data_IF_251403093250
#
_entry.id   IF_251403093250
#
_cell.length_a   1.000
_cell.length_b   1.000
_cell.length_c   1.000
_cell.angle_alpha   90.00
_cell.angle_beta   90.00
_cell.angle_gamma   90.00
#
_symmetry.space_group_name_H-M   'P 1'
#
loop_
_entity.id
_entity.type
_entity.pdbx_description
1 polymer ?
#
# COMPACT_ATOMS: atom_id res chain seq x y z
N UNK A 1 7.71 5.73 20.40
CA UNK A 1 6.43 5.48 20.50
C UNK A 1 5.98 4.54 21.94
N UNK A 2 6.76 5.47 23.04
CA UNK A 2 6.30 5.59 24.14
C UNK A 2 5.22 5.44 24.89
N UNK A 3 4.28 5.65 24.28
CA UNK A 3 2.69 5.71 24.90
C UNK A 3 1.96 5.29 23.67
N UNK A 4 1.31 4.28 23.95
CA UNK A 4 0.21 3.42 23.23
C UNK A 4 -1.31 3.22 23.22
N UNK A 5 -2.11 4.96 23.73
CA UNK A 5 -3.00 5.04 23.89
C UNK A 5 -3.87 4.03 23.30
N UNK A 6 -4.85 3.54 23.57
CA UNK A 6 -6.43 3.19 22.75
C UNK A 6 -6.75 4.25 22.00
N UNK A 7 -7.58 4.28 21.07
CA UNK A 7 -7.85 5.44 20.18
C UNK A 7 -9.18 4.76 19.35
N UNK A 8 -9.83 5.63 18.88
CA UNK A 8 -10.82 5.28 17.69
C UNK A 8 -9.85 5.63 16.40
N UNK A 9 -10.08 4.34 15.64
CA UNK A 9 -10.34 3.98 14.00
C UNK A 9 -11.06 4.49 13.15
N UNK A 10 -11.03 5.78 12.43
CA UNK A 10 -11.94 6.19 11.95
C UNK A 10 -12.57 5.85 10.33
N UNK A 11 -12.15 5.07 10.03
CA UNK A 11 -11.54 4.37 8.85
C UNK A 11 -12.79 3.40 8.86
N UNK A 12 -12.82 2.46 9.57
CA UNK A 12 -13.13 1.03 9.67
C UNK A 12 -14.48 1.29 11.17
N UNK A 13 -14.03 2.42 11.89
CA UNK A 13 -15.13 2.76 13.06
C UNK A 13 -14.98 1.50 14.00
N UNK A 14 -13.61 1.17 14.61
CA UNK A 14 -12.99 0.69 15.24
C UNK A 14 -12.39 1.27 16.31
N UNK A 15 -12.06 0.30 17.31
CA UNK A 15 -10.53 0.87 18.69
C UNK A 15 -9.30 0.20 18.21
N UNK A 16 -8.35 1.21 17.91
CA UNK A 16 -7.45 0.48 17.51
C UNK A 16 -6.34 0.35 19.00
N UNK A 17 -6.18 -0.88 19.34
CA UNK A 17 -5.00 -0.32 20.41
C UNK A 17 -3.67 0.24 20.81
N UNK A 18 -3.33 -0.18 19.07
CA UNK A 18 -2.00 0.03 19.33
C UNK A 18 -0.65 -0.80 19.44
N UNK A 19 -1.10 -2.29 19.92
CA UNK A 19 0.06 -3.05 20.45
C UNK A 19 0.80 -3.60 19.37
N UNK A 20 0.55 -3.45 17.79
CA UNK A 20 1.42 -3.55 16.91
C UNK A 20 1.96 -2.49 16.65
N UNK A 21 3.24 -2.18 16.39
CA UNK A 21 3.89 -0.33 16.22
C UNK A 21 4.73 -0.86 14.94
N UNK A 22 5.52 0.70 15.14
CA UNK A 22 6.65 0.08 14.01
C UNK A 22 7.70 -0.62 14.49
N UNK A 23 7.87 -0.85 15.42
CA UNK A 23 9.30 -1.97 15.92
C UNK A 23 8.75 -3.24 15.46
N UNK A 24 7.30 -3.44 16.17
CA UNK A 24 6.87 -5.05 16.34
C UNK A 24 7.05 -5.72 14.70
N UNK A 25 6.41 -4.35 13.34
CA UNK A 25 6.02 -4.81 12.51
C UNK A 25 7.49 -4.92 11.60
N UNK A 26 8.62 -4.07 11.78
CA UNK A 26 9.94 -3.91 11.48
C UNK A 26 10.58 -5.40 11.94
N UNK A 27 10.21 -5.83 12.61
CA UNK A 27 11.07 -7.25 13.46
C UNK A 27 9.97 -7.98 12.76
N UNK A 28 8.80 -8.46 13.10
CA UNK A 28 7.98 -9.64 12.47
C UNK A 28 8.88 -9.25 10.69
N UNK A 29 8.86 -8.81 10.09
CA UNK A 29 9.25 -8.90 8.79
C UNK A 29 11.16 -9.48 8.64
N UNK A 30 11.44 -8.78 9.42
CA UNK A 30 13.12 -9.47 9.64
C UNK A 30 12.83 -10.63 9.68
N UNK A 31 12.21 -11.43 10.77
CA UNK A 31 11.84 -12.82 11.05
C UNK A 31 11.01 -13.35 9.69
N UNK A 32 9.98 -13.05 9.18
CA UNK A 32 9.70 -12.77 8.27
C UNK A 32 10.47 -13.39 6.61
N UNK A 33 11.62 -12.55 6.58
CA UNK A 33 12.98 -12.63 5.43
C UNK A 33 11.91 -11.82 4.33
N UNK A 34 11.06 -10.69 4.85
CA UNK A 34 10.78 -9.74 3.77
C UNK A 34 11.19 -8.40 4.14
N UNK A 35 10.99 -7.59 2.88
CA UNK A 35 11.25 -5.99 3.04
C UNK A 35 10.04 -5.56 4.01
N UNK A 36 9.87 -4.14 4.68
CA UNK A 36 8.95 -3.41 4.77
C UNK A 36 9.10 -2.28 3.57
N UNK A 37 7.84 -1.69 3.27
CA UNK A 37 7.21 -0.82 2.70
C UNK A 37 6.34 -0.05 4.18
N UNK A 38 6.58 1.45 4.23
CA UNK A 38 6.22 2.05 5.23
C UNK A 38 5.37 2.91 4.47
N UNK A 39 4.17 3.94 5.21
CA UNK A 39 3.58 4.90 4.47
C UNK A 39 3.33 5.56 5.87
N UNK A 40 3.93 7.28 4.98
CA UNK A 40 3.45 8.18 5.85
C UNK A 40 2.51 8.92 6.31
N UNK A 41 1.63 9.15 7.36
CA UNK A 41 0.68 9.75 7.24
C UNK A 41 0.25 11.32 6.54
N UNK A 42 -0.66 11.72 5.47
CA UNK A 42 -0.38 12.74 4.67
C UNK A 42 -1.79 13.40 4.80
N UNK A 43 -3.02 12.53 5.72
CA UNK A 43 -4.37 13.26 5.57
C UNK A 43 -4.17 14.05 6.91
N UNK A 44 -3.92 13.45 8.21
CA UNK A 44 -4.22 14.70 9.68
C UNK A 44 -2.67 14.60 9.94
N UNK A 45 -1.62 14.43 9.68
CA UNK A 45 -0.50 14.82 9.82
C UNK A 45 0.62 15.68 8.24
N UNK A 46 1.60 15.45 8.43
CA UNK A 46 2.40 16.26 7.38
C UNK A 46 3.76 16.16 7.33
N UNK A 47 5.07 16.93 6.45
CA UNK A 47 5.89 16.42 6.41
C UNK A 47 7.04 16.16 7.37
N UNK A 48 7.08 17.15 8.45
CA UNK A 48 7.92 16.93 9.55
C UNK A 48 7.13 15.93 10.48
N UNK A 49 5.96 14.96 10.32
CA UNK A 49 5.74 13.66 10.84
C UNK A 49 6.15 12.83 10.40
N UNK A 50 6.39 13.03 8.93
CA UNK A 50 7.05 11.97 8.19
C UNK A 50 8.23 11.81 8.22
N UNK A 51 9.29 13.21 8.33
CA UNK A 51 10.57 13.33 8.70
C UNK A 51 11.25 12.08 9.72
N UNK A 52 10.07 12.95 11.27
CA UNK A 52 10.23 11.78 12.14
C UNK A 52 10.35 10.69 12.03
N UNK A 53 9.96 10.01 11.22
CA UNK A 53 9.44 8.89 11.34
C UNK A 53 10.65 7.90 10.33
N UNK A 54 11.26 8.47 9.43
CA UNK A 54 12.23 8.49 9.01
C UNK A 54 13.38 8.50 9.75
N UNK A 55 13.75 9.43 10.64
CA UNK A 55 14.73 9.83 11.36
C UNK A 55 14.47 8.74 12.61
N UNK A 56 13.23 8.13 13.13
CA UNK A 56 13.07 6.98 13.71
C UNK A 56 13.59 5.93 13.92
N UNK A 57 13.25 5.39 11.92
CA UNK A 57 13.68 4.17 11.44
C UNK A 57 15.19 4.14 11.26
N UNK A 58 15.99 5.02 10.44
CA UNK A 58 16.75 4.84 9.85
C UNK A 58 17.78 5.83 10.10
N UNK A 59 17.88 6.77 10.80
CA UNK A 59 19.07 7.57 11.42
C UNK A 59 19.37 6.47 12.60
N UNK A 60 21.37 6.64 12.72
CA UNK A 60 22.03 5.96 13.92
C UNK A 60 21.75 6.34 15.26
N UNK A 61 22.28 7.59 15.57
CA UNK A 61 21.70 7.49 17.09
C UNK A 61 22.49 9.67 16.95
N UNK A 62 22.04 9.87 18.31
CA UNK A 62 22.38 11.74 18.83
C UNK A 62 20.94 12.52 18.11
N UNK A 63 20.25 11.87 18.25
CA UNK A 63 18.41 12.90 18.29
C UNK A 63 17.47 12.49 18.63
N UNK A 64 16.85 13.17 19.03
CA UNK A 64 14.93 13.00 20.31
C UNK A 64 14.60 11.17 19.26
N UNK A 65 14.23 11.05 18.04
CA UNK A 65 14.12 10.34 17.24
C UNK A 65 14.68 8.65 17.27
N UNK A 66 15.77 9.23 16.87
CA UNK A 66 16.94 7.76 16.54
C UNK A 66 17.11 7.46 18.33
N UNK A 67 17.44 8.26 19.32
CA UNK A 67 17.66 7.89 20.34
C UNK A 67 16.20 6.94 21.04
N UNK A 68 14.86 7.72 20.69
CA UNK A 68 13.76 7.17 21.03
C UNK A 68 13.59 5.44 20.86
N UNK A 69 14.33 5.18 19.46
CA UNK A 69 14.15 4.06 19.09
C UNK A 69 15.09 3.08 20.00
N UNK A 70 16.14 3.58 19.91
CA UNK A 70 17.50 3.16 21.12
C UNK A 70 16.56 2.61 22.49
N UNK A 71 16.13 4.04 22.93
CA UNK A 71 15.48 3.36 24.28
C UNK A 71 14.12 2.68 24.26
N UNK A 72 13.75 2.07 22.87
CA UNK A 72 12.51 1.31 23.33
C UNK A 72 13.02 -0.56 22.63
N UNK A 73 14.47 -0.34 22.75
CA UNK A 73 14.99 -1.49 22.55
C UNK A 73 15.62 -1.73 21.30
N UNK A 74 15.67 -1.23 20.29
CA UNK A 74 16.21 -1.31 18.64
C UNK A 74 17.38 -0.58 18.51
N UNK A 75 18.62 -0.84 18.95
CA UNK A 75 19.82 -0.48 18.93
C UNK A 75 20.23 0.57 17.43
N UNK A 76 20.33 -1.18 16.51
CA UNK A 76 20.51 -0.48 15.35
C UNK A 76 18.94 0.23 14.51
N UNK A 77 19.47 0.69 13.63
CA UNK A 77 18.19 1.12 12.73
C UNK A 77 17.52 0.27 12.16
N UNK A 78 16.60 0.65 11.70
CA UNK A 78 15.51 0.04 11.13
C UNK A 78 15.80 -0.46 9.04
N UNK A 79 16.35 0.29 8.75
CA UNK A 79 16.87 0.83 7.46
C UNK A 79 15.66 0.71 6.67
N UNK A 80 14.03 0.81 6.97
CA UNK A 80 13.22 1.03 5.87
C UNK A 80 13.54 1.91 4.98
N UNK A 81 13.53 1.06 3.23
CA UNK A 81 14.44 1.80 2.32
C UNK A 81 12.89 2.19 1.63
N UNK A 82 11.86 1.67 1.60
CA UNK A 82 10.31 2.44 0.36
C UNK A 82 9.45 2.50 1.18
N UNK A 83 9.30 3.66 0.73
CA UNK A 83 8.12 4.23 1.25
C UNK A 83 6.57 4.93 0.78
N UNK A 84 5.77 5.10 1.73
CA UNK A 84 4.29 5.33 0.69
C UNK A 84 4.26 6.80 1.01
N UNK A 85 4.06 7.53 0.42
CA UNK A 85 3.58 9.21 0.80
C UNK A 85 2.22 9.95 0.76
N UNK A 86 1.42 8.71 2.30
CA UNK A 86 0.13 8.66 2.48
C UNK A 86 -0.60 7.35 1.69
N UNK A 87 -1.42 7.23 1.38
CA UNK A 87 -2.84 6.28 1.03
C UNK A 87 -3.38 6.89 0.35
N UNK A 88 -4.21 6.38 -0.58
CA UNK A 88 -5.43 7.02 -1.42
C UNK A 88 -5.72 8.06 -1.25
N UNK A 89 -4.72 9.35 -1.77
CA UNK A 89 -5.28 10.93 -1.16
C UNK A 89 -6.37 11.56 -1.50
N UNK A 90 -6.67 10.78 -3.05
CA UNK A 90 -7.77 10.92 -3.81
C UNK A 90 -9.17 10.95 -3.62
N UNK A 91 -8.72 9.57 -2.87
CA UNK A 91 -10.36 9.40 -1.84
C UNK A 91 -10.73 9.89 -1.27
N UNK A 92 -12.34 10.17 -1.42
CA UNK A 92 -13.12 10.94 -0.28
C UNK A 92 -13.61 10.51 0.95
N UNK A 93 -13.06 9.34 0.74
CA UNK A 93 -13.07 8.21 2.29
C UNK A 93 -12.00 7.93 3.20
N UNK A 94 -11.04 9.36 2.95
CA UNK A 94 -9.75 9.28 3.60
C UNK A 94 -9.93 10.31 4.14
N UNK A 95 -9.58 10.92 5.47
CA UNK A 95 -9.59 12.04 6.13
C UNK A 95 -8.37 12.48 5.27
N UNK A 96 -8.46 14.26 5.38
CA UNK A 96 -7.76 14.83 5.19
C UNK A 96 -7.16 14.49 3.05
N UNK A 97 -8.36 13.86 2.70
CA UNK A 97 -8.12 13.78 1.01
C UNK A 97 -7.89 14.92 0.50
N UNK A 98 -7.15 14.70 -0.94
CA UNK A 98 -6.99 16.07 -1.71
C UNK A 98 -7.18 16.37 -3.02
N UNK A 99 -7.30 17.68 -3.33
CA UNK A 99 -6.47 17.79 -5.09
C UNK A 99 -5.23 17.40 -5.11
N UNK A 100 -5.29 17.12 -7.04
CA UNK A 100 -3.86 16.23 -6.78
C UNK A 100 -2.90 17.16 -7.00
N UNK A 101 -3.24 18.88 -7.18
CA UNK A 101 -2.69 19.97 -7.15
C UNK A 101 -2.11 20.52 -5.44
N UNK A 102 -2.77 19.89 -4.37
CA UNK A 102 -2.70 20.07 -2.81
C UNK A 102 -1.64 18.70 -2.35
N UNK A 103 -1.62 17.65 -2.22
CA UNK A 103 -1.71 16.37 -2.62
C UNK A 103 0.11 16.49 -3.48
N UNK A 104 -0.08 16.61 -4.66
CA UNK A 104 1.48 17.17 -5.32
C UNK A 104 2.38 17.87 -4.59
N UNK A 105 2.06 18.64 -4.78
CA UNK A 105 2.71 20.17 -3.71
C UNK A 105 3.03 19.31 -2.17
N UNK A 106 1.98 18.55 -1.23
CA UNK A 106 2.54 18.35 -0.41
C UNK A 106 3.72 17.35 -0.11
N UNK A 107 3.59 16.15 -1.23
CA UNK A 107 4.47 15.06 -1.41
C UNK A 107 5.84 15.56 -1.74
N UNK A 108 5.83 16.26 -2.70
CA UNK A 108 6.93 16.88 -3.21
C UNK A 108 8.08 17.23 -2.07
N UNK A 109 7.30 18.51 -1.31
CA UNK A 109 8.07 18.69 0.12
C UNK A 109 8.40 18.01 1.02
N UNK A 110 7.37 17.17 1.36
CA UNK A 110 7.42 15.84 2.14
C UNK A 110 8.53 14.64 1.70
N UNK A 111 8.47 14.55 0.08
CA UNK A 111 9.40 13.67 -0.17
C UNK A 111 10.97 14.18 -0.28
N UNK A 112 11.02 15.87 -0.33
CA UNK A 112 12.41 16.67 0.43
C UNK A 112 13.30 16.18 1.69
N UNK A 113 12.22 16.91 2.70
CA UNK A 113 12.59 16.62 3.90
C UNK A 113 13.17 15.03 4.44
N UNK A 114 12.21 14.07 4.00
CA UNK A 114 12.46 12.89 3.90
C UNK A 114 13.62 12.46 3.49
N UNK A 115 14.27 12.49 2.31
CA UNK A 115 15.66 12.45 1.63
C UNK A 115 16.71 13.05 1.94
N UNK A 116 16.35 14.06 2.48
CA UNK A 116 17.50 15.20 3.43
C UNK A 116 17.88 14.40 4.78
N UNK A 117 16.86 13.45 5.37
CA UNK A 117 17.18 12.83 6.38
C UNK A 117 17.83 11.11 6.03
N UNK A 118 17.53 10.94 5.11
CA UNK A 118 18.19 9.35 4.64
C UNK A 118 18.09 9.50 2.80
N UNK A 119 18.51 9.88 2.14
CA UNK A 119 19.02 9.87 0.71
C UNK A 119 18.74 8.40 0.07
N UNK A 120 18.86 7.58 0.77
CA UNK A 120 19.08 6.42 -0.36
C UNK A 120 17.57 5.51 0.37
N UNK A 121 16.78 6.27 0.50
CA UNK A 121 15.28 5.89 0.87
C UNK A 121 14.46 5.94 -1.00
N UNK A 122 13.74 5.18 -1.11
CA UNK A 122 12.73 5.29 -2.21
C UNK A 122 11.77 5.63 -1.82
N UNK A 123 10.64 6.60 -3.09
CA UNK A 123 9.30 7.06 -2.09
C UNK A 123 8.02 6.70 -3.52
N UNK A 124 7.36 6.36 -3.21
CA UNK A 124 6.16 6.02 -3.74
C UNK A 124 5.47 7.32 -3.38
N UNK A 125 4.69 8.23 -4.51
CA UNK A 125 3.28 8.83 -4.70
C UNK A 125 2.42 7.96 -4.68
N UNK A 126 1.48 8.35 -4.11
CA UNK A 126 -0.17 8.23 -3.96
C UNK A 126 -0.45 8.51 -5.86
N UNK A 127 -1.25 7.27 -6.65
CA UNK A 127 -1.77 7.25 -8.10
C UNK A 127 -3.30 7.52 -7.30
N UNK A 128 -4.08 7.12 -8.55
CA UNK A 128 -5.51 7.33 -8.45
C UNK A 128 -5.84 5.79 -7.44
N UNK A 129 -6.98 5.92 -6.50
CA UNK A 129 -7.81 5.19 -5.74
C UNK A 129 -7.70 3.80 -6.16
N UNK A 130 -8.65 3.65 -7.68
CA UNK A 130 -8.48 2.82 -8.65
C UNK A 130 -8.91 3.54 -9.86
N UNK A 131 -9.25 2.45 -11.06
CA UNK A 131 -9.08 2.94 -12.31
C UNK A 131 -10.19 3.70 -12.79
N UNK A 132 -11.69 3.40 -12.09
CA UNK A 132 -12.86 4.68 -11.93
C UNK A 132 -12.68 5.37 -11.49
N UNK A 133 -12.03 5.97 -10.98
CA UNK A 133 -11.96 7.60 -10.08
C UNK A 133 -12.01 8.60 -11.20
N UNK A 134 -12.77 9.42 -11.01
CA UNK A 134 -13.11 10.83 -12.26
C UNK A 134 -11.95 11.27 -12.40
N UNK A 135 -10.97 11.25 -11.87
CA UNK A 135 -9.90 12.13 -12.02
C UNK A 135 -8.60 11.09 -12.20
N UNK A 136 -8.85 10.11 -12.52
CA UNK A 136 -7.81 9.49 -13.23
C UNK A 136 -7.06 9.36 -14.19
N UNK A 137 -5.86 9.65 -14.33
CA UNK A 137 -4.66 9.80 -15.04
C UNK A 137 -4.76 11.37 -14.89
N UNK A 138 -5.52 12.00 -14.83
CA UNK A 138 -5.61 14.08 -14.36
C UNK A 138 -4.71 14.13 -13.48
N UNK A 139 -4.87 12.89 -12.26
CA UNK A 139 -4.23 12.93 -10.94
C UNK A 139 -2.74 12.59 -11.08
N UNK A 140 -2.30 11.71 -11.59
CA UNK A 140 -1.23 11.02 -11.82
C UNK A 140 -0.55 12.73 -12.57
N UNK A 141 -0.73 12.65 -13.35
CA UNK A 141 -0.26 13.51 -14.15
C UNK A 141 -0.09 14.88 -13.61
N UNK A 142 -0.87 15.35 -12.53
CA UNK A 142 -0.67 16.57 -11.73
C UNK A 142 0.42 16.21 -10.73
N UNK A 143 0.16 15.00 -10.06
CA UNK A 143 0.97 14.54 -8.82
C UNK A 143 2.44 14.55 -9.41
N UNK A 144 2.38 13.73 -10.43
CA UNK A 144 4.02 13.78 -11.12
C UNK A 144 5.14 15.29 -11.93
N UNK A 145 3.95 15.94 -12.08
CA UNK A 145 4.59 17.09 -12.87
C UNK A 145 4.86 17.92 -11.49
N UNK A 146 4.56 17.97 -9.62
CA UNK A 146 4.74 18.54 -8.67
C UNK A 146 5.75 17.26 -8.21
N UNK A 147 5.54 16.57 -8.20
CA UNK A 147 7.30 15.39 -7.39
C UNK A 147 7.75 14.69 -7.94
N UNK A 148 7.64 14.66 -9.68
CA UNK A 148 9.13 13.51 -10.35
C UNK A 148 10.06 13.15 -9.65
N UNK A 149 10.57 14.68 -9.68
CA UNK A 149 12.47 15.06 -9.18
C UNK A 149 12.40 13.95 -7.75
N UNK A 150 11.75 14.04 -6.96
CA UNK A 150 12.29 13.26 -5.90
C UNK A 150 11.07 11.88 -5.24
N UNK A 151 10.02 11.49 -6.20
CA UNK A 151 9.51 10.49 -6.04
C UNK A 151 10.11 9.16 -7.31
N UNK A 152 10.48 8.05 -6.69
CA UNK A 152 10.76 6.60 -7.58
C UNK A 152 9.37 5.92 -8.55
N UNK A 153 8.46 5.96 -7.57
CA UNK A 153 7.12 5.29 -7.65
C UNK A 153 6.15 6.12 -8.24
N UNK A 154 4.49 5.40 -8.36
CA UNK A 154 4.07 6.21 -8.18
C UNK A 154 2.46 5.06 -7.93
N UNK A 155 1.91 5.09 -6.74
CA UNK A 155 0.92 3.65 -6.62
C UNK A 155 -0.02 3.68 -7.57
N UNK A 156 -0.66 2.49 -7.25
CA UNK A 156 -1.40 2.17 -7.88
C UNK A 156 -2.47 0.92 -6.79
N UNK A 157 -3.86 0.81 -7.16
CA UNK A 157 -4.77 0.33 -6.30
C UNK A 157 -6.06 -0.31 -6.92
N UNK A 158 -6.60 -1.91 -6.95
CA UNK A 158 -7.68 -1.47 -7.86
C UNK A 158 -8.19 -3.13 -6.81
N UNK A 159 -9.51 -3.18 -6.84
CA UNK A 159 -10.43 -4.51 -6.43
C UNK A 159 -11.40 -4.76 -7.79
N UNK A 160 -11.52 -5.95 -7.19
CA UNK A 160 -12.82 -6.94 -8.45
C UNK A 160 -13.43 -8.00 -7.56
N UNK A 161 -14.58 -7.70 -7.83
CA UNK A 161 -15.57 -8.42 -7.47
C UNK A 161 -16.93 -9.22 -8.46
N UNK A 162 -17.23 -10.09 -8.36
CA UNK A 162 -18.39 -10.90 -9.72
C UNK A 162 -19.62 -11.01 -8.57
N UNK A 163 -20.26 -9.48 -8.79
CA UNK A 163 -21.30 -9.31 -8.22
C UNK A 163 -23.10 -9.43 -8.63
N UNK A 164 -22.34 -9.77 -10.08
CA UNK A 164 -23.52 -10.47 -11.10
C UNK A 164 -23.01 -11.95 -11.39
N UNK A 165 -22.68 -12.37 -11.00
CA UNK A 165 -22.59 -13.66 -10.92
C UNK A 165 -21.81 -14.41 -12.22
N UNK A 166 -21.21 -13.48 -12.90
CA UNK A 166 -20.61 -13.87 -14.19
C UNK A 166 -19.24 -14.07 -14.24
N UNK A 167 -18.98 -15.14 -14.15
CA UNK A 167 -17.61 -15.69 -14.00
C UNK A 167 -16.70 -15.37 -15.38
N UNK A 168 -17.31 -15.47 -16.69
CA UNK A 168 -16.59 -14.78 -17.88
C UNK A 168 -15.75 -13.75 -17.93
N UNK A 169 -17.13 -12.80 -17.46
CA UNK A 169 -16.88 -11.00 -17.17
C UNK A 169 -15.44 -10.81 -16.24
N UNK A 170 -15.67 -11.80 -14.76
CA UNK A 170 -15.02 -11.60 -13.59
C UNK A 170 -13.26 -11.49 -13.90
N UNK A 171 -13.61 -13.48 -14.68
CA UNK A 171 -11.91 -13.50 -14.40
C UNK A 171 -11.59 -12.65 -15.91
N UNK A 172 -12.08 -12.00 -16.65
CA UNK A 172 -11.69 -10.92 -17.64
C UNK A 172 -11.40 -9.84 -17.16
N UNK A 173 -11.60 -9.48 -15.97
CA UNK A 173 -10.64 -8.51 -15.68
C UNK A 173 -9.25 -8.28 -15.25
N UNK A 174 -8.44 -9.40 -15.75
CA UNK A 174 -7.07 -9.29 -15.92
C UNK A 174 -6.61 -8.44 -17.21
N UNK A 175 -7.74 -8.16 -18.30
CA UNK A 175 -7.08 -7.61 -19.21
C UNK A 175 -7.98 -6.05 -18.81
N UNK A 176 -8.61 -5.77 -17.82
CA UNK A 176 -8.72 -4.52 -17.10
C UNK A 176 -7.41 -3.74 -16.34
N UNK A 177 -6.51 -4.69 -15.68
CA UNK A 177 -5.44 -4.32 -14.87
C UNK A 177 -4.53 -4.62 -15.93
N UNK A 178 -4.58 -4.94 -17.29
CA UNK A 178 -3.44 -5.04 -18.18
C UNK A 178 -3.52 -3.49 -18.65
N UNK A 179 -5.12 -2.89 -19.24
CA UNK A 179 -4.98 -1.44 -19.50
C UNK A 179 -4.53 -0.82 -18.57
N UNK A 180 -5.11 -0.53 -17.24
CA UNK A 180 -4.82 0.41 -16.08
C UNK A 180 -3.30 0.76 -16.28
N UNK A 181 -2.26 -0.43 -15.86
CA UNK A 181 -1.18 -0.67 -15.70
C UNK A 181 -0.58 0.61 -16.92
N UNK A 182 -0.76 -0.54 -18.40
CA UNK A 182 -0.50 0.37 -19.58
C UNK A 182 -0.47 2.32 -19.33
N UNK A 183 -1.82 2.51 -19.44
CA UNK A 183 -2.07 3.73 -19.18
C UNK A 183 -1.50 4.69 -18.24
N UNK A 184 -1.22 4.04 -17.09
CA UNK A 184 -0.42 4.99 -15.71
C UNK A 184 0.55 5.09 -16.33
N UNK A 185 1.89 3.90 -17.10
CA UNK A 185 2.74 3.32 -17.51
C UNK A 185 2.74 5.40 -18.73
N UNK A 186 1.79 4.90 -19.58
CA UNK A 186 1.91 6.20 -20.77
C UNK A 186 2.17 7.71 -19.67
N UNK A 187 1.24 7.58 -18.64
CA UNK A 187 1.30 9.32 -18.19
C UNK A 187 2.41 9.64 -17.57
N UNK A 188 3.23 8.14 -16.91
CA UNK A 188 4.46 8.45 -16.65
C UNK A 188 5.38 9.02 -17.70
N UNK A 189 5.54 8.10 -18.98
CA UNK A 189 6.35 8.04 -19.64
C UNK A 189 6.18 9.48 -20.49
N UNK A 190 4.93 10.27 -20.50
CA UNK A 190 4.24 11.46 -21.12
C UNK A 190 4.86 12.62 -20.06
N UNK A 191 5.12 12.44 -18.34
CA UNK A 191 5.42 13.32 -17.84
C UNK A 191 7.53 13.33 -17.78
N UNK A 192 7.82 12.38 -18.04
CA UNK A 192 9.12 11.99 -18.34
C UNK A 192 9.56 12.67 -19.52
N UNK A 193 9.22 12.67 -20.71
CA UNK A 193 9.11 13.76 -21.64
C UNK A 193 8.72 15.42 -22.07
N UNK A 194 7.91 15.24 -20.89
CA UNK A 194 7.67 16.75 -20.53
C UNK A 194 8.59 17.59 -19.55
N UNK A 195 9.17 16.77 -19.09
CA UNK A 195 10.23 17.18 -18.08
C UNK A 195 11.64 17.10 -18.85
N UNK A 196 11.92 16.41 -19.68
CA UNK A 196 12.82 16.01 -20.45
C UNK A 196 14.00 15.52 -19.38
N UNK A 197 13.73 14.40 -18.53
CA UNK A 197 14.30 13.64 -17.54
C UNK A 197 14.53 12.17 -18.35
N UNK A 198 15.75 12.12 -18.03
CA UNK A 198 16.31 10.27 -17.72
C UNK A 198 15.92 9.62 -16.60
N UNK A 199 15.04 10.32 -15.79
CA UNK A 199 14.92 9.36 -14.85
C UNK A 199 13.44 8.87 -15.03
N UNK A 200 12.88 7.38 -14.52
CA UNK A 200 12.16 6.85 -15.29
C UNK A 200 11.04 6.53 -13.69
N UNK A 201 9.84 6.73 -13.74
CA UNK A 201 8.87 6.49 -12.63
C UNK A 201 8.44 5.61 -12.62
N UNK A 202 8.34 3.96 -11.70
CA UNK A 202 8.18 2.97 -12.04
C UNK A 202 6.40 2.54 -11.05
N UNK A 203 5.82 2.06 -11.47
CA UNK A 203 4.87 1.43 -10.35
C UNK A 203 5.05 0.51 -9.05
N UNK A 204 3.89 1.15 -8.72
CA UNK A 204 3.92 0.39 -7.00
C UNK A 204 2.72 0.13 -7.02
N UNK A 205 1.83 -1.23 -7.47
CA UNK A 205 1.07 -1.83 -7.87
C UNK A 205 0.32 -2.46 -5.94
N UNK A 206 0.62 -1.52 -5.27
CA UNK A 206 0.61 -1.83 -3.63
C UNK A 206 -0.49 -1.84 -2.88
N UNK A 207 -1.72 -1.90 -3.59
CA UNK A 207 -2.93 -2.33 -2.87
C UNK A 207 -4.01 -3.50 -3.77
N UNK A 208 -3.92 -4.50 -4.22
CA UNK A 208 -5.13 -5.50 -4.88
C UNK A 208 -5.68 -6.67 -4.41
N UNK A 209 -6.91 -7.16 -5.01
CA UNK A 209 -7.20 -8.33 -4.69
C UNK A 209 -8.48 -8.22 -4.82
N UNK A 210 -9.40 -9.35 -5.07
CA UNK A 210 -10.64 -9.82 -4.85
C UNK A 210 -11.44 -9.24 -3.77
N UNK A 211 -12.50 -8.17 -3.75
CA UNK A 211 -13.14 -7.89 -2.55
C UNK A 211 -14.92 -7.46 -2.94
N UNK A 212 -15.41 -8.61 -2.27
CA UNK A 212 -16.97 -8.83 -2.52
C UNK A 212 -17.77 -9.56 -1.63
N UNK A 213 -17.59 -10.92 -0.86
CA UNK A 213 -18.34 -11.29 -0.19
C UNK A 213 -18.65 -10.91 0.87
N UNK A 214 -18.31 -10.26 1.44
CA UNK A 214 -18.11 -9.47 2.88
C UNK A 214 -18.76 -8.13 3.00
N UNK A 215 -19.01 -7.21 1.64
CA UNK A 215 -19.19 -6.33 1.81
C UNK A 215 -20.69 -5.77 1.97
N UNK A 216 -21.76 -6.97 2.27
CA UNK A 216 -23.04 -6.00 2.59
C UNK A 216 -22.81 -6.23 4.48
N UNK A 217 -21.86 -7.32 4.94
CA UNK A 217 -22.16 -7.39 6.16
C UNK A 217 -21.66 -6.07 6.93
N UNK A 218 -20.54 -5.64 6.38
CA UNK A 218 -19.85 -4.85 7.11
C UNK A 218 -20.11 -3.73 7.39
N UNK A 219 -21.23 -3.27 6.69
CA UNK A 219 -22.08 -1.95 7.10
C UNK A 219 -22.86 -2.08 8.74
N UNK A 220 -23.03 -3.55 8.77
CA UNK A 220 -23.72 -4.33 9.75
C UNK A 220 -22.49 -4.16 11.14
N UNK A 221 -22.14 -4.15 10.89
CA UNK A 221 -20.28 -4.57 11.80
C UNK A 221 -20.91 -3.73 13.32
N UNK A 222 -20.46 -3.90 14.29
CA UNK A 222 -20.57 -3.59 15.68
C UNK A 222 -19.89 -2.15 15.45
N UNK A 223 -20.14 -0.79 15.30
CA UNK A 223 -18.83 0.17 15.40
C UNK A 223 -18.26 -0.05 16.82
N UNK A 224 -17.27 0.38 16.92
CA UNK A 224 -16.69 0.52 18.18
C UNK A 224 -15.86 -0.63 18.82
N UNK A 225 -15.52 -1.58 18.31
CA UNK A 225 -14.85 -2.56 18.97
C UNK A 225 -13.46 -2.87 18.56
N UNK A 226 -12.55 -3.34 20.06
CA UNK A 226 -11.54 -4.15 19.42
C UNK A 226 -11.09 -4.89 18.53
N UNK A 227 -10.66 -4.97 18.06
CA UNK A 227 -10.71 -6.00 16.57
C UNK A 227 -11.94 -6.95 16.17
N UNK A 228 -12.98 -6.20 15.83
CA UNK A 228 -14.14 -6.23 15.02
C UNK A 228 -13.50 -7.61 14.14
N UNK A 229 -15.26 -8.47 13.75
CA UNK A 229 -14.76 -9.05 12.70
C UNK A 229 -15.08 -8.25 11.53
N UNK A 230 -14.12 -7.84 10.48
CA UNK A 230 -15.19 -7.25 9.30
C UNK A 230 -14.25 -7.32 8.05
N UNK A 231 -14.20 -7.49 6.79
CA UNK A 231 -14.28 -7.38 5.57
C UNK A 231 -12.95 -9.21 5.26
N UNK A 232 -14.19 -10.20 6.43
CA UNK A 232 -13.27 -11.46 6.18
C UNK A 232 -13.90 -12.39 5.09
N UNK A 233 -13.48 -11.94 3.87
CA UNK A 233 -13.75 -12.41 3.02
C UNK A 233 -13.29 -14.09 3.01
N UNK A 234 -14.43 -14.98 2.38
CA UNK A 234 -14.10 -16.39 1.91
C UNK A 234 -14.41 -16.91 0.77
N UNK A 235 -12.95 -16.88 0.24
CA UNK A 235 -12.82 -17.00 -1.01
C UNK A 235 -13.00 -18.36 -1.62
N UNK A 236 -13.68 -18.62 -3.29
CA UNK A 236 -13.63 -19.69 -3.43
C UNK A 236 -12.30 -20.08 -4.87
N UNK A 237 -12.75 -20.93 -5.39
CA UNK A 237 -11.91 -21.30 -6.47
C UNK A 237 -11.83 -20.22 -7.91
N UNK A 238 -12.79 -19.65 -7.99
CA UNK A 238 -12.83 -18.46 -9.26
C UNK A 238 -12.19 -17.45 -8.80
N UNK A 239 -12.13 -17.00 -7.68
CA UNK A 239 -11.72 -15.83 -6.57
C UNK A 239 -10.04 -16.64 -6.87
N UNK A 240 -9.58 -17.35 -6.95
CA UNK A 240 -8.43 -17.98 -7.06
C UNK A 240 -7.86 -17.97 -8.30
N UNK A 241 -8.11 -17.86 -9.47
CA UNK A 241 -8.03 -18.21 -10.73
C UNK A 241 -8.13 -16.83 -11.25
N UNK A 242 -9.19 -15.40 -10.56
CA UNK A 242 -8.86 -14.67 -11.18
C UNK A 242 -7.23 -13.82 -10.15
N UNK A 243 -6.77 -14.03 -8.80
CA UNK A 243 -5.58 -13.79 -8.21
C UNK A 243 -4.63 -14.43 -9.10
N UNK A 244 -4.91 -15.44 -9.88
CA UNK A 244 -3.90 -15.94 -10.42
C UNK A 244 -3.44 -14.94 -11.86
N UNK A 245 -4.69 -14.88 -12.27
CA UNK A 245 -4.34 -13.67 -13.38
C UNK A 245 -4.20 -12.54 -12.95
N UNK A 246 -4.14 -11.76 -12.08
CA UNK A 246 -3.56 -10.53 -12.05
C UNK A 246 -2.07 -10.82 -11.16
N UNK A 247 -1.63 -12.22 -10.94
CA UNK A 247 -0.43 -11.80 -10.30
C UNK A 247 0.63 -12.28 -11.98
N UNK A 248 -0.24 -12.78 -13.01
CA UNK A 248 0.02 -12.99 -14.23
C UNK A 248 0.42 -11.36 -15.11
N UNK A 249 -0.61 -10.69 -15.54
CA UNK A 249 -0.88 -9.50 -15.49
C UNK A 249 0.53 -8.52 -15.25
N UNK A 250 0.57 -8.59 -13.15
CA UNK A 250 1.85 -7.93 -12.69
C UNK A 250 3.01 -8.69 -13.36
N UNK A 251 3.00 -9.85 -13.74
CA UNK A 251 4.73 -10.55 -13.95
C UNK A 251 4.80 -9.57 -15.34
N UNK A 252 3.70 -10.34 -15.88
CA UNK A 252 4.16 -9.15 -17.51
C UNK A 252 4.42 -8.28 -17.70
N UNK A 253 4.14 -6.96 -16.76
CA UNK A 253 4.64 -5.65 -16.47
C UNK A 253 5.98 -5.58 -15.52
N UNK A 254 6.54 -6.41 -15.55
CA UNK A 254 7.52 -6.70 -14.36
C UNK A 254 8.84 -5.50 -14.57
N UNK A 255 8.93 -5.21 -16.08
CA UNK A 255 9.97 -4.05 -16.09
C UNK A 255 9.58 -2.89 -16.14
N UNK A 256 8.38 -2.70 -15.35
CA UNK A 256 7.67 -0.97 -14.78
C UNK A 256 7.42 -1.44 -13.57
N UNK A 257 6.51 -2.42 -13.00
CA UNK A 257 5.90 -2.26 -11.79
C UNK A 257 6.74 -3.75 -11.73
N UNK A 258 7.31 -2.54 -10.27
CA UNK A 258 8.67 -2.69 -9.31
C UNK A 258 8.07 -3.45 -8.07
N UNK A 259 6.92 -3.12 -7.51
CA UNK A 259 6.17 -3.59 -6.20
C UNK A 259 5.22 -3.86 -6.23
N UNK A 260 4.78 -4.86 -5.68
CA UNK A 260 3.06 -5.78 -5.76
C UNK A 260 2.75 -6.01 -4.32
N UNK A 261 1.91 -5.52 -3.41
CA UNK A 261 1.38 -6.05 -2.58
C UNK A 261 -0.59 -6.08 -2.61
N UNK A 262 -0.42 -7.68 -2.38
CA UNK A 262 -1.74 -7.68 -2.33
C UNK A 262 -2.24 -7.42 -0.65
N UNK A 263 -3.43 -6.89 -0.89
CA UNK A 263 -4.30 -6.08 0.13
C UNK A 263 -5.16 -7.85 0.88
N UNK A 264 -5.32 -8.20 2.26
CA UNK A 264 -4.07 -7.98 3.21
C UNK A 264 -3.82 -9.35 3.19
N UNK A 265 -2.85 -9.72 4.46
CA UNK A 265 -1.74 -10.66 4.66
C UNK A 265 -3.33 -11.82 5.15
N UNK A 266 -3.40 -11.49 6.54
CA UNK A 266 -4.48 -12.19 7.75
C UNK A 266 -5.90 -11.57 7.83
N UNK A 267 -6.72 -12.47 7.98
CA UNK A 267 -8.00 -12.56 8.28
C UNK A 267 -8.68 -11.26 6.96
N UNK A 268 -8.40 -10.18 7.13
CA UNK A 268 -8.99 -9.24 6.62
C UNK A 268 -8.98 -9.34 4.85
N UNK A 269 -9.70 -9.83 4.36
CA UNK A 269 -9.57 -9.55 2.46
C UNK A 269 -8.58 -10.85 2.37
N UNK A 270 -8.59 -11.72 3.42
CA UNK A 270 -6.53 -12.37 2.94
C UNK A 270 -6.63 -13.63 2.79
N UNK A 271 -5.31 -14.19 2.19
CA UNK A 271 -4.99 -15.59 1.41
C UNK A 271 -4.91 -15.96 2.98
N UNK A 272 -4.89 -16.18 4.35
CA UNK A 272 -4.66 -16.88 5.55
C UNK A 272 -5.63 -16.23 6.94
N UNK A 273 -6.32 -17.01 7.22
CA UNK A 273 -7.21 -16.97 8.28
C UNK A 273 -6.93 -17.46 9.57
N UNK A 274 -7.27 -17.04 10.95
CA UNK A 274 -6.61 -16.89 12.45
C UNK A 274 -7.55 -17.39 12.91
N UNK A 275 -7.89 -18.45 14.02
CA UNK A 275 -8.83 -18.21 14.87
C UNK A 275 -7.83 -17.45 16.18
N UNK A 276 -8.30 -16.95 17.35
CA UNK A 276 -7.83 -16.40 18.41
C UNK A 276 -7.95 -17.93 19.25
N UNK A 277 -6.73 -18.15 19.39
CA UNK A 277 -6.14 -19.84 20.31
C UNK A 277 -6.34 -20.78 19.73
N UNK A 278 -6.50 -20.61 18.10
CA UNK A 278 -7.35 -21.76 17.37
C UNK A 278 -6.65 -21.74 16.02
N UNK A 279 -6.93 -22.50 15.19
CA UNK A 279 -6.77 -22.83 13.68
C UNK A 279 -5.73 -21.58 13.06
N UNK A 280 -5.17 -22.25 12.43
CA UNK A 280 -4.53 -21.30 11.23
C UNK A 280 -4.80 -21.56 9.87
N UNK A 281 -5.61 -21.35 8.96
CA UNK A 281 -5.59 -22.06 7.19
C UNK A 281 -5.39 -21.17 6.34
N UNK A 282 -5.13 -21.52 5.33
CA UNK A 282 -4.81 -21.23 4.15
C UNK A 282 -6.29 -21.02 3.12
N UNK A 283 -6.44 -20.18 2.65
CA UNK A 283 -7.70 -19.50 1.71
C UNK A 283 -7.35 -19.73 0.02
N UNK A 284 -8.10 -20.10 -0.46
CA UNK A 284 -7.99 -20.68 -2.09
C UNK A 284 -7.41 -19.48 -2.69
N UNK A 285 -7.30 -18.01 -2.76
CA UNK A 285 -6.53 -16.85 -3.00
C UNK A 285 -4.49 -16.93 -2.55
N UNK A 286 -4.09 -18.23 -2.00
CA UNK A 286 -3.39 -18.33 -1.06
C UNK A 286 -2.05 -18.96 -2.28
N UNK A 287 -2.44 -19.87 -2.79
CA UNK A 287 -1.96 -20.61 -3.69
C UNK A 287 -1.09 -20.26 -5.18
N UNK A 288 -2.54 -19.60 -5.67
CA UNK A 288 -1.69 -18.91 -6.75
C UNK A 288 -0.34 -17.22 -6.48
N UNK A 289 -0.86 -17.03 -5.54
CA UNK A 289 0.62 -16.20 -4.73
C UNK A 289 1.49 -17.30 -4.57
N UNK A 290 1.51 -18.25 -3.80
CA UNK A 290 2.57 -19.25 -3.38
C UNK A 290 3.47 -19.89 -4.88
N UNK A 291 2.39 -19.96 -6.00
CA UNK A 291 3.11 -20.54 -7.11
C UNK A 291 4.12 -18.93 -7.60
N UNK A 292 3.19 -18.12 -7.87
CA UNK A 292 4.20 -17.07 -8.17
C UNK A 292 5.55 -16.69 -7.36
N UNK A 293 5.36 -16.61 -5.88
CA UNK A 293 6.37 -16.69 -5.28
C UNK A 293 7.70 -17.69 -5.54
N UNK A 294 7.44 -18.68 -5.77
CA UNK A 294 8.31 -20.03 -5.61
C UNK A 294 8.45 -19.79 -7.31
N UNK A 295 8.19 -19.86 -8.48
CA UNK A 295 8.39 -20.14 -9.80
C UNK A 295 8.71 -18.83 -10.81
N UNK A 296 7.93 -17.34 -10.28
CA UNK A 296 7.69 -16.19 -11.05
C UNK A 296 9.08 -15.35 -10.14
N UNK A 297 10.02 -16.31 -10.28
CA UNK A 297 11.64 -15.73 -9.91
C UNK A 297 12.53 -15.64 -10.55
N UNK A 298 13.40 -14.89 -10.98
CA UNK A 298 14.29 -14.76 -12.11
C UNK A 298 13.93 -14.20 -13.35
N UNK A 299 14.49 -14.65 -14.45
CA UNK A 299 14.72 -13.87 -15.45
C UNK A 299 14.03 -14.78 -16.70
#
# INVERSE_FOLDING_TARGET
KDKRPKRTELAWFAVENNQMGTDEFCEWSRRAGTDVMMAVNLGTRGADAARNLVEYCNFSSGTYWSDLRIQNGYKEPHNVRLWNLGNEMDGPWQIGHKTAQEYGRLASETAKVMKWVDPTIELVACGSSNSGMNTCYDWETTVLDHAYDFVDYISMHQYYGNQEDDTPNFLANTMDMDHFIENIIATCDYIQAKKRSKKKINISFDEWNVWYHAFPENEKAVKWQEGPSFNEDIYNFEDALLVGGMLISLLRHANRVKVACQAQLVNVIAPIMTENGGRIWKQTIYYPYLHASVYGRGT
#
